data_IF_736077866378
#
_entry.id   IF_736077866378
#
_cell.length_a   1.000
_cell.length_b   1.000
_cell.length_c   1.000
_cell.angle_alpha   90.00
_cell.angle_beta   90.00
_cell.angle_gamma   90.00
#
_symmetry.space_group_name_H-M   'P 1'
#
loop_
_entity.id
_entity.type
_entity.pdbx_description
1 polymer ?
#
# COMPACT_ATOMS: atom_id res chain seq x y z
N UNK A 1 -37.26 23.67 32.75
CA UNK A 1 -37.39 22.84 32.18
C UNK A 1 -36.31 23.00 31.30
N UNK A 2 -34.89 22.40 31.06
CA UNK A 2 -33.80 22.13 30.24
C UNK A 2 -33.81 21.44 29.41
N UNK A 3 -33.62 21.82 28.16
CA UNK A 3 -33.73 20.78 26.64
C UNK A 3 -32.66 20.31 26.87
N UNK A 4 -32.90 18.64 26.86
CA UNK A 4 -31.82 18.04 26.63
C UNK A 4 -30.72 17.78 25.39
N UNK A 5 -29.41 18.47 24.68
CA UNK A 5 -29.00 18.79 24.03
C UNK A 5 -28.69 16.90 23.67
N UNK A 6 -28.92 16.87 22.64
CA UNK A 6 -28.81 15.29 22.19
C UNK A 6 -27.07 15.63 21.35
N UNK A 7 -26.48 14.84 22.25
CA UNK A 7 -24.94 14.88 21.84
C UNK A 7 -24.96 13.93 20.85
N UNK A 8 -25.48 13.26 19.79
CA UNK A 8 -25.16 12.23 19.09
C UNK A 8 -23.48 12.50 18.19
N UNK A 9 -23.22 11.81 19.36
CA UNK A 9 -21.52 11.24 18.95
C UNK A 9 -21.63 10.80 17.35
N UNK A 10 -21.48 11.39 16.33
CA UNK A 10 -21.70 10.65 15.10
C UNK A 10 -20.02 9.93 14.78
N UNK A 11 -19.95 9.32 15.55
CA UNK A 11 -18.93 8.05 15.26
C UNK A 11 -18.18 8.04 13.62
N UNK A 12 -17.06 8.66 13.19
CA UNK A 12 -16.84 8.41 12.04
C UNK A 12 -17.25 6.72 11.12
N UNK A 13 -17.48 6.89 10.03
CA UNK A 13 -18.27 5.24 9.78
C UNK A 13 -17.05 4.91 8.92
N UNK A 14 -15.52 4.64 9.59
CA UNK A 14 -14.90 3.88 8.55
C UNK A 14 -15.11 2.47 8.37
N UNK A 15 -16.44 2.03 8.70
CA UNK A 15 -16.44 0.51 8.09
C UNK A 15 -16.77 0.45 6.63
N UNK A 16 -16.81 1.62 5.79
CA UNK A 16 -16.56 1.52 4.34
C UNK A 16 -15.49 1.75 3.77
N UNK A 17 -14.09 2.15 4.54
CA UNK A 17 -13.00 2.28 4.21
C UNK A 17 -12.50 1.03 4.77
N UNK A 18 -12.71 -0.39 3.60
CA UNK A 18 -12.07 -1.40 3.63
C UNK A 18 -10.16 -1.66 3.86
N UNK A 19 -10.54 -2.55 4.90
CA UNK A 19 -9.23 -2.45 5.11
C UNK A 19 -7.91 -2.58 4.32
N UNK A 20 -6.53 -1.61 4.58
CA UNK A 20 -5.21 -1.94 3.76
C UNK A 20 -4.12 -2.39 4.12
N UNK A 21 -4.22 -3.30 3.27
CA UNK A 21 -2.75 -4.57 3.24
C UNK A 21 -1.69 -4.26 2.06
N UNK A 22 -2.21 -2.83 1.24
CA UNK A 22 -0.98 -2.44 0.48
C UNK A 22 -0.78 -3.45 -0.63
N UNK A 23 -2.27 -3.95 -1.62
CA UNK A 23 -2.86 -4.31 -2.49
C UNK A 23 -2.93 -3.75 -3.81
N UNK A 24 -4.10 -2.70 -2.75
CA UNK A 24 -4.43 -1.58 -4.09
C UNK A 24 -3.14 -0.30 -3.99
N UNK A 25 -3.17 0.66 -4.83
CA UNK A 25 -2.59 1.72 -4.70
C UNK A 25 -2.91 2.71 -3.73
N UNK A 26 -2.32 3.22 -2.75
CA UNK A 26 -2.42 3.94 -1.40
C UNK A 26 -3.58 5.23 -1.80
N UNK A 27 -2.90 6.08 -2.94
CA UNK A 27 -3.83 7.03 -3.46
C UNK A 27 -5.40 6.65 -4.21
N UNK A 28 -5.36 5.71 -4.32
CA UNK A 28 -6.98 5.09 -4.42
C UNK A 28 -7.75 4.62 -3.35
N UNK A 29 -6.57 4.15 -1.79
CA UNK A 29 -7.22 3.86 -1.13
C UNK A 29 -7.62 5.25 0.25
N UNK A 30 -6.68 5.91 -0.24
CA UNK A 30 -7.02 7.84 0.26
C UNK A 30 -7.92 8.21 -0.17
N UNK A 31 -8.73 7.93 -1.19
CA UNK A 31 -9.71 8.21 -2.38
C UNK A 31 -10.75 8.43 -1.97
N UNK A 32 -11.02 7.02 -1.35
CA UNK A 32 -12.09 6.20 -1.05
C UNK A 32 -12.61 7.04 0.42
N UNK A 33 -11.22 7.31 1.33
CA UNK A 33 -11.64 7.77 2.73
C UNK A 33 -11.78 9.44 2.61
N UNK A 34 -11.38 10.08 1.66
CA UNK A 34 -11.92 11.49 0.92
C UNK A 34 -13.29 11.73 0.77
N UNK A 35 -13.36 10.95 -0.20
CA UNK A 35 -14.62 10.79 -0.94
C UNK A 35 -15.82 10.85 -0.16
N UNK A 36 -15.82 9.66 1.24
CA UNK A 36 -16.79 9.71 1.89
C UNK A 36 -17.41 11.11 2.89
N UNK A 37 -16.34 11.82 2.74
CA UNK A 37 -15.54 12.93 3.61
C UNK A 37 -16.91 14.38 3.43
N UNK A 38 -17.94 14.13 3.96
CA UNK A 38 -18.79 15.05 4.19
C UNK A 38 -18.53 16.12 5.89
N UNK A 39 -17.73 15.25 6.13
CA UNK A 39 -17.05 16.09 7.11
C UNK A 39 -15.22 16.11 6.93
N UNK A 40 -14.78 17.09 8.20
CA UNK A 40 -13.57 17.65 7.78
C UNK A 40 -12.99 16.02 9.22
N UNK A 41 -12.19 15.00 9.01
CA UNK A 41 -11.66 14.19 9.96
C UNK A 41 -10.75 15.03 10.84
N UNK A 42 -10.48 15.56 12.00
CA UNK A 42 -9.88 15.68 12.85
C UNK A 42 -8.23 15.05 12.17
N UNK A 43 -6.91 15.45 12.17
CA UNK A 43 -5.52 14.86 12.25
C UNK A 43 -5.96 13.40 13.29
N UNK A 44 -5.93 14.02 14.45
CA UNK A 44 -6.25 12.20 14.85
C UNK A 44 -7.11 11.74 14.72
N UNK A 45 -8.46 11.39 13.98
CA UNK A 45 -9.42 10.87 13.95
C UNK A 45 -8.76 10.16 12.56
N UNK A 46 -8.17 10.92 11.97
CA UNK A 46 -7.18 10.27 10.39
C UNK A 46 -5.88 9.13 11.30
N UNK A 47 -5.17 9.27 11.74
CA UNK A 47 -3.89 8.70 12.69
C UNK A 47 -4.93 7.50 13.05
N UNK A 48 -5.85 8.03 14.01
CA UNK A 48 -6.59 6.89 14.50
C UNK A 48 -7.02 5.41 13.80
N UNK A 49 -7.69 6.12 12.28
CA UNK A 49 -8.08 5.45 11.14
C UNK A 49 -7.10 4.58 10.71
N UNK A 50 -6.22 4.82 10.56
CA UNK A 50 -4.97 4.39 10.12
C UNK A 50 -3.99 3.59 10.86
N UNK A 51 -4.06 4.02 12.50
CA UNK A 51 -3.92 2.16 13.16
C UNK A 51 -4.63 1.32 12.94
N UNK A 52 -6.45 1.68 12.91
CA UNK A 52 -6.80 0.62 12.73
C UNK A 52 -7.38 -0.21 11.58
N UNK A 53 -7.18 0.75 10.58
CA UNK A 53 -7.38 0.00 9.20
C UNK A 53 -6.53 -0.57 8.19
N UNK A 54 -4.73 -0.65 8.75
CA UNK A 54 -4.10 -0.84 7.94
C UNK A 54 -3.70 -1.99 8.77
N UNK A 55 -3.07 -3.78 7.18
CA UNK A 55 -3.32 -4.94 7.61
C UNK A 55 -1.53 -4.94 6.82
N UNK A 56 -1.65 -6.22 7.00
CA UNK A 56 -0.45 -7.20 6.20
C UNK A 56 0.79 -6.36 5.94
N UNK A 57 0.92 -5.82 4.73
CA UNK A 57 2.48 -5.33 4.47
C UNK A 57 2.85 -3.77 5.01
N UNK A 58 1.27 -3.54 4.40
CA UNK A 58 1.15 -1.91 5.27
C UNK A 58 0.99 -1.33 6.58
N UNK A 59 0.78 -2.57 7.63
CA UNK A 59 0.91 -2.61 9.40
C UNK A 59 2.27 -2.83 9.81
N UNK A 60 2.88 -3.68 8.95
CA UNK A 60 4.75 -4.05 9.20
C UNK A 60 5.70 -2.40 8.68
N UNK A 61 4.71 -2.00 7.16
CA UNK A 61 5.73 -0.96 7.32
C UNK A 61 5.59 0.41 8.02
N UNK A 62 4.27 0.73 8.60
CA UNK A 62 4.02 1.67 9.70
C UNK A 62 4.92 1.06 11.00
N UNK A 63 5.22 0.08 11.40
CA UNK A 63 5.72 -0.28 12.62
C UNK A 63 7.43 -0.48 12.00
N UNK A 64 7.72 -0.13 11.02
CA UNK A 64 8.94 -0.32 10.91
C UNK A 64 9.32 0.89 10.71
N UNK A 65 8.60 1.88 10.92
CA UNK A 65 9.65 3.49 10.54
C UNK A 65 8.71 4.41 11.95
N UNK A 66 9.66 4.39 12.88
CA UNK A 66 9.69 5.12 14.25
C UNK A 66 9.28 6.22 14.18
N UNK A 67 9.24 7.41 13.42
CA UNK A 67 8.89 8.45 12.79
C UNK A 67 7.13 8.13 12.45
N UNK A 68 6.61 7.31 12.20
CA UNK A 68 5.04 7.39 11.71
C UNK A 68 4.68 6.38 13.14
N UNK A 69 5.56 5.38 13.95
CA UNK A 69 4.83 5.54 14.76
C UNK A 69 5.06 6.25 15.91
N UNK A 70 5.68 6.92 16.44
CA UNK A 70 5.65 7.91 17.29
C UNK A 70 4.68 8.91 16.62
N UNK A 71 4.57 9.31 15.54
CA UNK A 71 2.85 10.12 15.09
C UNK A 71 1.27 9.59 15.35
N UNK A 72 1.51 8.49 15.37
CA UNK A 72 0.38 7.75 15.39
C UNK A 72 -0.25 7.95 17.35
N UNK A 73 1.30 7.55 18.27
CA UNK A 73 1.70 7.22 19.67
C UNK A 73 0.82 8.90 20.42
N UNK A 74 1.55 10.33 19.19
CA UNK A 74 0.81 11.56 19.29
C UNK A 74 -0.39 12.07 18.58
N UNK A 75 -0.88 11.25 18.40
CA UNK A 75 -1.91 11.71 17.56
C UNK A 75 -2.97 12.75 17.74
N UNK A 76 -2.95 13.25 18.81
CA UNK A 76 -3.52 14.53 19.69
C UNK A 76 -2.88 15.62 19.60
N UNK A 77 -1.39 15.75 19.07
CA UNK A 77 -0.41 16.59 18.50
C UNK A 77 -0.08 16.40 17.30
N UNK A 78 -0.99 15.85 16.41
CA UNK A 78 -0.85 16.10 15.11
C UNK A 78 -1.21 17.38 14.17
N UNK A 79 -0.04 17.66 13.59
CA UNK A 79 -0.50 18.59 12.67
C UNK A 79 -1.19 18.39 11.18
N UNK A 80 -1.25 19.11 10.53
CA UNK A 80 -1.46 18.86 9.14
C UNK A 80 -0.26 18.38 8.38
N UNK A 81 0.65 19.28 8.31
CA UNK A 81 1.90 19.23 7.71
C UNK A 81 2.52 17.41 8.07
N UNK A 82 2.00 16.87 9.17
CA UNK A 82 2.23 15.54 9.45
C UNK A 82 1.42 14.32 8.67
N UNK A 83 0.36 14.90 8.28
CA UNK A 83 -0.67 14.03 7.87
C UNK A 83 -0.55 14.16 6.44
N UNK A 84 -0.44 15.19 5.76
CA UNK A 84 0.16 15.64 4.60
C UNK A 84 1.66 14.42 4.02
N UNK A 85 2.49 14.75 5.09
CA UNK A 85 3.89 14.09 4.99
C UNK A 85 3.55 12.21 5.19
N UNK A 86 2.55 11.90 6.21
CA UNK A 86 2.27 10.63 6.13
C UNK A 86 1.73 10.39 4.82
N UNK A 87 0.57 10.78 4.24
CA UNK A 87 0.03 10.19 3.25
C UNK A 87 0.72 10.50 1.94
N UNK A 88 1.92 11.23 1.48
CA UNK A 88 2.80 11.29 0.58
C UNK A 88 3.56 9.77 0.90
N UNK A 89 4.31 9.38 2.13
CA UNK A 89 5.26 8.52 2.72
C UNK A 89 3.98 7.26 2.43
N UNK A 90 2.97 7.30 2.41
CA UNK A 90 2.19 6.19 1.86
C UNK A 90 1.51 6.05 0.84
N UNK A 91 1.52 6.48 0.05
CA UNK A 91 1.73 6.52 -1.52
C UNK A 91 2.92 6.73 -2.19
N UNK A 92 4.03 6.60 -1.53
CA UNK A 92 5.58 6.46 -2.12
C UNK A 92 5.72 5.08 -2.12
N UNK A 93 5.12 4.21 -0.81
CA UNK A 93 5.59 2.96 -0.41
C UNK A 93 4.56 2.44 -1.22
N UNK A 94 3.49 2.23 -1.36
CA UNK A 94 2.10 1.67 -1.95
C UNK A 94 2.01 2.31 -2.96
N UNK A 95 2.97 2.29 -4.28
CA UNK A 95 2.22 3.43 -5.11
C UNK A 95 1.56 3.25 -6.14
N UNK A 96 0.55 4.19 -7.08
CA UNK A 96 -0.26 3.07 -8.17
C UNK A 96 0.13 2.49 -9.05
N UNK A 97 0.35 1.18 -9.20
CA UNK A 97 1.16 0.09 -10.50
C UNK A 97 -0.06 0.11 -11.65
N UNK A 98 0.49 1.62 -12.22
CA UNK A 98 0.10 1.00 -13.61
C UNK A 98 1.02 -0.17 -14.57
N UNK A 99 0.41 -1.15 -14.36
CA UNK A 99 0.41 -2.23 -14.88
C UNK A 99 0.23 -2.09 -16.41
N UNK A 100 1.58 -0.88 -17.18
CA UNK A 100 1.54 -1.23 -18.56
C UNK A 100 1.59 -2.51 -18.17
N UNK A 101 1.09 -3.67 -19.07
CA UNK A 101 1.54 -5.02 -19.55
C UNK A 101 2.31 -4.62 -20.31
N UNK A 102 3.32 -4.34 -20.08
CA UNK A 102 4.79 -4.85 -20.85
C UNK A 102 5.08 -6.34 -20.01
N UNK A 103 4.50 -7.39 -20.54
CA UNK A 103 5.01 -8.90 -20.38
C UNK A 103 6.06 -8.59 -20.63
N UNK A 104 7.21 -8.01 -19.81
CA UNK A 104 8.43 -7.58 -20.20
C UNK A 104 9.31 -8.96 -18.94
N UNK A 105 9.68 -9.41 -19.80
CA UNK A 105 10.82 -10.27 -18.73
C UNK A 105 11.55 -9.59 -17.37
N UNK A 106 11.08 -10.10 -16.71
CA UNK A 106 11.94 -9.47 -15.36
C UNK A 106 13.34 -9.46 -14.95
N UNK A 107 13.92 -10.42 -15.90
CA UNK A 107 15.56 -10.19 -16.36
C UNK A 107 15.62 -9.27 -17.43
N UNK A 108 14.86 -8.62 -17.76
CA UNK A 108 15.47 -7.74 -19.10
C UNK A 108 15.10 -6.37 -18.19
N UNK A 109 14.56 -6.02 -17.35
CA UNK A 109 14.19 -4.78 -16.40
C UNK A 109 15.64 -5.07 -15.63
N UNK A 110 15.76 -5.89 -14.72
CA UNK A 110 17.13 -6.37 -13.71
C UNK A 110 18.14 -5.31 -14.67
N UNK A 111 18.68 -6.15 -15.93
CA UNK A 111 19.81 -5.58 -17.06
C UNK A 111 20.08 -4.56 -17.23
N UNK A 112 18.58 -3.84 -17.23
CA UNK A 112 18.66 -2.03 -17.89
C UNK A 112 18.65 -1.15 -16.51
N UNK A 113 18.52 -2.31 -15.66
CA UNK A 113 17.98 -1.15 -14.28
C UNK A 113 19.09 -0.02 -13.78
N UNK A 114 18.52 1.07 -13.93
CA UNK A 114 20.16 1.96 -13.53
C UNK A 114 19.47 3.12 -12.67
N UNK A 115 19.93 3.63 -11.90
CA UNK A 115 19.89 5.34 -11.46
C UNK A 115 19.80 6.28 -12.68
N UNK A 116 18.78 7.11 -12.94
CA UNK A 116 18.69 8.09 -14.16
C UNK A 116 18.92 9.62 -13.17
N UNK A 117 19.77 10.13 -14.10
CA UNK A 117 20.25 11.49 -13.07
C UNK A 117 19.12 12.80 -13.22
N UNK A 118 18.35 12.56 -13.19
CA UNK A 118 17.18 13.68 -12.46
C UNK A 118 16.35 13.16 -11.38
N UNK A 119 16.94 11.43 -11.24
CA UNK A 119 15.79 10.51 -10.43
C UNK A 119 16.06 10.52 -8.88
N UNK A 120 15.14 10.92 -7.75
CA UNK A 120 15.89 11.30 -6.63
C UNK A 120 16.06 10.32 -5.76
N UNK A 121 16.73 9.67 -4.83
CA UNK A 121 17.12 8.76 -4.02
C UNK A 121 15.88 7.77 -3.86
N UNK A 122 15.02 8.47 -3.06
CA UNK A 122 13.80 7.72 -2.81
C UNK A 122 13.08 6.99 -3.66
N UNK A 123 12.63 7.76 -5.08
CA UNK A 123 12.22 6.98 -6.81
C UNK A 123 13.05 6.16 -7.12
N UNK A 124 14.43 5.94 -7.06
CA UNK A 124 14.95 4.74 -7.22
C UNK A 124 15.00 3.81 -6.42
N UNK A 125 14.91 3.91 -5.09
CA UNK A 125 14.71 2.93 -3.97
C UNK A 125 13.77 2.00 -4.61
N UNK A 126 12.50 3.06 -4.39
CA UNK A 126 10.88 2.25 -4.71
C UNK A 126 11.03 1.80 -6.14
N UNK A 127 11.60 2.06 -7.20
CA UNK A 127 11.56 1.38 -8.53
C UNK A 127 12.59 0.11 -8.33
N UNK A 128 13.91 -0.02 -7.35
CA UNK A 128 14.59 -1.04 -6.72
C UNK A 128 13.55 -1.77 -6.17
N UNK A 129 13.03 -1.86 -5.17
CA UNK A 129 12.16 -2.48 -4.44
C UNK A 129 11.13 -3.07 -4.82
N UNK A 130 10.60 -2.85 -5.81
CA UNK A 130 9.50 -2.92 -6.76
C UNK A 130 10.15 -3.96 -7.61
N UNK A 131 10.80 -3.79 -8.36
CA UNK A 131 11.84 -4.85 -9.17
C UNK A 131 11.93 -5.98 -8.42
N UNK A 132 12.47 -5.99 -7.02
CA UNK A 132 12.85 -7.30 -6.34
C UNK A 132 10.99 -8.16 -5.64
N UNK A 133 10.18 -7.15 -5.57
CA UNK A 133 8.67 -7.93 -5.52
C UNK A 133 8.41 -8.41 -6.83
N UNK A 134 8.94 -8.00 -8.36
CA UNK A 134 8.67 -8.90 -9.10
C UNK A 134 9.52 -9.98 -9.87
N UNK A 135 10.31 -9.97 -9.23
CA UNK A 135 11.81 -11.11 -9.39
C UNK A 135 11.02 -12.16 -8.38
N UNK A 136 10.46 -12.07 -7.25
CA UNK A 136 10.23 -12.86 -6.06
C UNK A 136 9.49 -13.62 -6.36
N UNK A 137 8.29 -13.37 -7.32
CA UNK A 137 6.99 -13.67 -7.85
C UNK A 137 7.00 -14.75 -8.64
N UNK A 138 7.27 -15.99 -7.66
CA UNK A 138 7.47 -17.13 -8.81
C UNK A 138 8.10 -17.93 -9.00
N UNK A 139 8.56 -19.06 -7.95
CA UNK A 139 8.94 -20.24 -8.59
C UNK A 139 8.14 -20.81 -9.35
N UNK A 140 7.61 -20.75 -10.51
CA UNK A 140 7.31 -21.27 -11.51
C UNK A 140 7.91 -22.52 -11.22
N UNK A 141 6.61 -23.86 -11.26
CA UNK A 141 7.23 -25.11 -11.21
C UNK A 141 7.54 -25.00 -12.78
N UNK A 142 8.90 -25.27 -12.75
CA UNK A 142 9.44 -25.90 -14.45
C UNK A 142 8.31 -26.65 -15.14
N UNK A 143 7.74 -26.21 -15.99
CA UNK A 143 7.07 -26.76 -17.02
C UNK A 143 8.08 -27.77 -17.22
N UNK A 144 8.20 -29.06 -16.45
CA UNK A 144 8.53 -30.77 -16.98
C UNK A 144 7.82 -30.67 -18.40
N UNK A 145 8.48 -30.29 -19.71
CA UNK A 145 8.50 -31.25 -20.58
C UNK A 145 8.53 -32.71 -20.72
N UNK A 146 6.94 -32.81 -20.32
CA UNK A 146 7.08 -34.53 -20.14
C UNK A 146 6.21 -34.71 -22.30
N UNK A 147 7.65 -34.83 -22.99
CA UNK A 147 7.74 -35.58 -23.99
C UNK A 147 7.91 -36.78 -23.61
N UNK A 148 7.46 -38.01 -24.50
CA UNK A 148 8.02 -39.26 -24.74
C UNK A 148 7.83 -40.36 -23.77
N UNK A 149 6.79 -41.27 -23.81
CA UNK A 149 6.93 -42.50 -24.37
C UNK A 149 6.03 -43.59 -23.27
N UNK A 150 4.64 -43.77 -24.30
CA UNK A 150 3.97 -44.89 -23.93
C UNK A 150 4.09 -45.94 -25.30
N UNK A 151 5.04 -46.17 -25.20
CA UNK A 151 4.42 -47.44 -26.21
C UNK A 151 3.86 -48.79 -25.61
N UNK A 152 2.91 -49.47 -26.47
CA UNK A 152 2.14 -50.67 -25.67
C UNK A 152 1.64 -51.21 -26.75
N UNK A 153 2.48 -52.30 -26.38
CA UNK A 153 2.97 -53.43 -27.75
C UNK A 153 1.51 -54.18 -26.65
N UNK A 154 0.71 -54.76 -28.09
CA UNK A 154 0.07 -56.33 -27.51
C UNK A 154 -0.34 -57.23 -28.93
N UNK A 155 0.28 -58.58 -28.59
CA UNK A 155 0.03 -59.35 -29.41
C UNK A 155 -1.72 -59.91 -29.29
#
# INVERSE_FOLDING_TARGET
>A
MPEKINYSVRTLDFSRSGRFDGLIPASRWLAFDMRNGNNIASQEEFLEAVETLLDGDAVMWLNSSKKFREMIDRRYDATLNDIEMFKEALVAEFPIHVIERTEGNVQLEIRIFKETPEESLLKYYGRAKNLLRKACGRNEPAQTASGLGVNSYHH
#
